data_IF_552848313202
#
_entry.id   IF_552848313202
#
_cell.length_a   1.000
_cell.length_b   1.000
_cell.length_c   1.000
_cell.angle_alpha   90.00
_cell.angle_beta   90.00
_cell.angle_gamma   90.00
#
_symmetry.space_group_name_H-M   'P 1'
#
loop_
_entity.id
_entity.type
_entity.pdbx_description
1 polymer ?
#
# COMPACT_ATOMS: atom_id res chain seq x y z
N UNK A 1 -11.90 -0.21 32.49
CA UNK A 1 -10.63 -0.77 31.58
C UNK A 1 -10.87 0.41 30.75
N UNK A 2 -9.90 1.43 30.82
CA UNK A 2 -9.98 2.87 29.48
C UNK A 2 -9.56 1.59 28.44
N UNK A 3 -10.49 1.87 27.34
CA UNK A 3 -10.15 1.38 26.13
C UNK A 3 -8.61 1.61 25.68
N UNK A 4 -7.64 1.16 25.47
CA UNK A 4 -6.78 1.57 25.14
C UNK A 4 -6.39 2.14 23.92
N UNK A 5 -6.11 3.38 23.94
CA UNK A 5 -6.21 4.35 22.59
C UNK A 5 -5.24 3.49 21.32
N UNK A 6 -5.87 3.80 20.27
CA UNK A 6 -5.71 2.83 19.23
C UNK A 6 -3.84 3.15 18.44
N UNK A 7 -3.19 2.49 18.25
CA UNK A 7 -1.63 2.29 18.16
C UNK A 7 -2.00 3.89 16.59
N UNK A 8 -2.53 3.63 15.73
CA UNK A 8 -2.41 4.53 15.20
C UNK A 8 -2.95 5.85 14.67
N UNK A 9 -3.48 5.98 16.46
CA UNK A 9 -4.03 7.24 16.40
C UNK A 9 -2.45 8.19 17.30
N UNK A 10 -1.88 7.71 18.16
CA UNK A 10 -0.60 7.80 18.88
C UNK A 10 0.51 8.32 17.56
N UNK A 11 0.30 7.46 16.44
CA UNK A 11 1.24 7.47 15.44
C UNK A 11 0.92 8.73 14.27
N UNK A 12 -0.87 8.62 14.43
CA UNK A 12 -1.32 10.14 13.34
C UNK A 12 -1.89 11.02 14.11
N UNK A 13 -1.59 11.66 15.24
CA UNK A 13 -2.09 12.66 16.10
C UNK A 13 -2.62 13.52 15.35
N UNK A 14 -3.54 13.66 13.97
CA UNK A 14 -4.26 14.96 13.80
C UNK A 14 -5.07 14.66 12.93
N UNK A 15 -6.58 15.02 13.26
CA UNK A 15 -7.58 15.08 12.59
C UNK A 15 -7.58 15.26 11.45
N UNK A 16 -7.16 16.56 10.68
CA UNK A 16 -6.84 16.37 9.06
C UNK A 16 -6.11 15.22 8.28
N UNK A 17 -5.59 14.39 9.24
CA UNK A 17 -4.86 13.38 8.85
C UNK A 17 -5.66 12.40 8.53
N UNK A 18 -6.77 11.92 9.14
CA UNK A 18 -8.37 11.06 8.82
C UNK A 18 -8.81 11.52 8.29
N UNK A 19 -9.59 12.83 8.39
CA UNK A 19 -10.38 13.22 7.48
C UNK A 19 -10.55 14.18 7.69
N UNK A 20 -11.49 15.47 6.21
CA UNK A 20 -11.75 16.49 5.78
C UNK A 20 -12.62 16.74 5.18
N UNK A 21 -13.59 17.52 6.05
CA UNK A 21 -15.09 17.97 5.29
C UNK A 21 -14.51 19.11 3.99
N UNK A 22 -15.73 18.67 2.88
CA UNK A 22 -15.47 19.19 1.59
C UNK A 22 -16.37 20.08 1.67
N UNK A 23 -16.70 21.05 0.21
CA UNK A 23 -17.29 22.27 -0.15
C UNK A 23 -18.52 21.87 -0.53
N UNK A 24 -18.37 20.20 -0.78
CA UNK A 24 -19.36 19.41 -1.67
C UNK A 24 -20.67 19.04 -0.78
N UNK A 25 -20.57 19.40 0.23
CA UNK A 25 -21.07 18.47 1.24
C UNK A 25 -20.52 16.77 1.44
N UNK A 26 -19.44 16.57 1.15
CA UNK A 26 -18.49 15.43 1.66
C UNK A 26 -17.57 15.72 2.60
N UNK A 27 -17.13 14.38 2.78
CA UNK A 27 -16.28 14.01 3.80
C UNK A 27 -15.12 13.20 3.50
N UNK A 28 -13.92 13.68 3.31
CA UNK A 28 -12.70 12.65 2.67
C UNK A 28 -12.69 11.90 3.70
N UNK A 29 -12.59 11.05 4.24
CA UNK A 29 -11.80 9.94 5.29
C UNK A 29 -10.49 8.82 4.95
N UNK A 30 -9.58 9.23 5.61
CA UNK A 30 -8.27 9.15 5.16
C UNK A 30 -7.97 7.59 5.49
N UNK A 31 -7.18 6.81 4.97
CA UNK A 31 -6.86 5.59 5.25
C UNK A 31 -4.98 4.98 4.79
N UNK A 32 -4.10 4.51 5.40
CA UNK A 32 -2.47 4.03 4.99
C UNK A 32 -2.65 2.84 4.44
N UNK A 33 -4.07 2.14 4.77
CA UNK A 33 -4.32 0.68 4.25
C UNK A 33 -4.82 1.09 2.66
N UNK A 34 -4.71 0.09 1.72
CA UNK A 34 -4.98 -0.32 0.64
C UNK A 34 -5.90 -1.39 0.37
N UNK A 35 -6.78 -1.80 -1.09
CA UNK A 35 -7.59 -2.26 -1.52
C UNK A 35 -6.92 -3.51 -2.28
N UNK A 36 -6.37 -4.25 -2.16
CA UNK A 36 -6.39 -5.54 -2.12
C UNK A 36 -6.81 -6.67 -2.87
N UNK A 37 -8.47 -6.64 -2.69
CA UNK A 37 -9.33 -7.72 -3.16
C UNK A 37 -10.25 -7.79 -1.79
N UNK A 38 -10.03 -7.21 -0.71
CA UNK A 38 -10.56 -7.55 0.71
C UNK A 38 -11.82 -6.82 0.81
N UNK A 39 -12.05 -5.63 0.16
CA UNK A 39 -13.26 -5.05 0.21
C UNK A 39 -13.29 -3.77 1.49
N UNK A 40 -11.40 -3.64 2.22
CA UNK A 40 -11.68 -3.08 3.05
C UNK A 40 -12.00 -1.37 3.01
N UNK A 41 -11.82 -0.97 2.09
CA UNK A 41 -12.38 0.51 1.39
C UNK A 41 -13.10 0.69 1.67
N UNK A 42 -14.75 -0.21 1.63
CA UNK A 42 -15.71 -0.35 1.10
C UNK A 42 -16.12 -0.60 3.03
N UNK A 43 -15.62 -1.24 3.48
CA UNK A 43 -15.79 -1.21 5.03
C UNK A 43 -15.62 -0.21 5.90
N UNK A 44 -14.50 0.38 5.76
CA UNK A 44 -13.80 1.26 6.31
C UNK A 44 -14.98 2.55 5.94
N UNK A 45 -16.02 2.52 5.03
CA UNK A 45 -16.33 4.13 4.32
C UNK A 45 -17.62 3.66 5.67
N UNK A 46 -18.20 2.49 5.17
CA UNK A 46 -19.11 2.43 6.35
C UNK A 46 -19.11 2.26 7.90
N UNK A 47 -18.09 1.91 8.43
CA UNK A 47 -17.60 2.77 9.86
C UNK A 47 -17.57 4.24 9.92
N UNK A 48 -17.09 5.09 8.91
CA UNK A 48 -16.58 6.19 8.90
C UNK A 48 -18.40 6.99 8.83
N UNK A 49 -19.50 6.09 7.85
CA UNK A 49 -20.46 6.99 7.32
C UNK A 49 -21.26 6.96 9.22
N UNK A 50 -21.40 5.71 8.86
CA UNK A 50 -22.22 5.34 10.86
C UNK A 50 -21.85 6.24 11.68
N UNK A 51 -20.47 6.46 12.31
CA UNK A 51 -20.40 6.72 13.15
C UNK A 51 -20.58 8.55 13.14
N UNK A 52 -20.40 9.20 11.54
CA UNK A 52 -20.74 10.45 11.76
C UNK A 52 -22.39 10.98 11.29
N UNK A 53 -23.17 9.68 11.06
CA UNK A 53 -24.70 9.90 10.58
C UNK A 53 -24.69 10.70 9.30
N UNK A 54 -23.71 9.91 8.65
CA UNK A 54 -24.10 10.33 6.94
C UNK A 54 -24.30 9.14 6.27
N UNK A 55 -24.98 9.33 5.09
CA UNK A 55 -25.16 8.22 3.76
C UNK A 55 -23.59 8.10 3.45
N UNK A 56 -23.54 6.71 2.84
CA UNK A 56 -22.81 6.29 2.56
C UNK A 56 -21.94 7.00 0.75
N UNK A 57 -22.72 7.93 0.52
CA UNK A 57 -21.97 8.83 -1.19
C UNK A 57 -21.95 10.01 0.10
N UNK A 58 -21.83 10.22 1.05
CA UNK A 58 -21.22 11.52 1.59
C UNK A 58 -19.90 11.30 2.06
N UNK A 59 -19.18 9.98 1.77
CA UNK A 59 -18.01 9.76 2.58
C UNK A 59 -17.30 9.15 1.04
N UNK A 60 -16.25 10.24 1.03
CA UNK A 60 -15.02 9.82 -0.05
C UNK A 60 -13.38 8.81 1.21
N UNK A 61 -13.12 7.66 0.23
CA UNK A 61 -12.31 7.00 0.87
C UNK A 61 -11.05 7.94 0.29
N UNK A 62 -9.87 8.01 1.01
CA UNK A 62 -8.45 8.22 0.32
C UNK A 62 -7.58 7.06 0.91
N UNK A 63 -7.15 6.47 0.09
CA UNK A 63 -6.10 4.56 0.62
C UNK A 63 -5.11 4.85 -0.37
N UNK A 64 -4.02 4.42 0.97
CA UNK A 64 -2.83 4.59 0.38
C UNK A 64 -1.97 6.02 -0.48
N UNK A 65 -2.56 6.96 0.30
CA UNK A 65 -1.57 7.93 -0.26
C UNK A 65 -0.84 8.38 0.80
N UNK A 66 0.47 8.89 0.91
CA UNK A 66 1.65 8.89 1.25
C UNK A 66 1.72 10.10 2.27
N UNK A 67 1.53 10.97 1.40
CA UNK A 67 1.25 12.53 1.67
C UNK A 67 0.05 12.99 2.64
N UNK A 68 -1.24 12.52 1.93
CA UNK A 68 -2.21 13.12 2.41
C UNK A 68 -3.08 12.04 3.60
N UNK A 69 -2.18 11.18 3.74
CA UNK A 69 -3.28 9.78 4.40
C UNK A 69 -2.24 9.92 5.63
N UNK A 70 -2.79 8.66 6.60
CA UNK A 70 -2.10 8.32 7.60
C UNK A 70 -0.98 6.98 7.70
N UNK A 71 0.03 7.08 8.12
CA UNK A 71 1.17 6.56 7.98
C UNK A 71 -0.12 5.31 9.18
N UNK A 72 -0.36 4.22 8.39
CA UNK A 72 -0.25 2.98 9.20
C UNK A 72 -0.10 1.63 8.27
N UNK A 73 1.64 2.22 8.01
CA UNK A 73 2.30 0.79 7.34
C UNK A 73 1.78 -0.01 6.02
N UNK A 74 1.56 -1.15 6.23
CA UNK A 74 1.33 -2.14 5.30
C UNK A 74 -0.22 -2.51 5.78
N UNK A 75 -0.83 -2.91 4.41
CA UNK A 75 -1.96 -4.01 4.62
C UNK A 75 -1.55 -5.19 4.77
N UNK A 76 -1.40 -5.56 5.96
CA UNK A 76 -1.16 -7.05 6.22
C UNK A 76 -1.48 -7.68 7.58
N UNK A 77 -1.66 -9.04 7.80
CA UNK A 77 -2.17 -9.57 9.08
C UNK A 77 -3.77 -9.41 9.30
N UNK A 78 -4.99 -8.94 8.59
CA UNK A 78 -5.62 -8.52 8.56
C UNK A 78 -6.29 -7.50 9.56
N UNK A 79 -4.86 -6.72 10.00
CA UNK A 79 -4.94 -5.22 11.06
C UNK A 79 -5.68 -4.50 10.13
N UNK A 80 -6.15 -4.02 9.21
CA UNK A 80 -6.72 -3.15 8.34
C UNK A 80 -8.17 -2.67 9.27
N UNK A 81 -8.84 -3.79 9.52
CA UNK A 81 -10.35 -3.16 10.28
C UNK A 81 -10.11 -3.08 11.19
N UNK A 82 -9.12 -4.32 12.13
CA UNK A 82 -8.52 -3.92 13.95
C UNK A 82 -8.23 -2.33 14.19
N UNK A 83 -6.99 -2.48 13.01
CA UNK A 83 -6.16 -1.01 13.96
C UNK A 83 -7.18 0.36 12.91
N UNK A 84 -6.90 -0.13 11.46
CA UNK A 84 -7.68 1.43 10.93
C UNK A 84 -9.14 1.69 11.05
N UNK A 85 -10.08 0.78 10.78
CA UNK A 85 -11.07 0.46 11.68
C UNK A 85 -11.83 1.50 12.79
N UNK A 86 -10.78 0.52 13.80
CA UNK A 86 -11.07 1.20 14.87
C UNK A 86 -10.45 2.77 15.33
N UNK A 87 -9.21 2.98 14.66
CA UNK A 87 -8.78 4.58 14.37
C UNK A 87 -9.84 5.38 13.78
N UNK A 88 -10.50 4.98 12.77
CA UNK A 88 -11.83 6.02 12.14
C UNK A 88 -12.74 5.98 13.08
N UNK A 89 -12.99 4.65 13.41
CA UNK A 89 -14.67 4.89 14.57
C UNK A 89 -14.17 5.79 15.86
N UNK A 90 -13.08 6.22 16.33
CA UNK A 90 -12.59 6.81 17.28
C UNK A 90 -12.75 8.69 16.86
N UNK A 91 -12.03 8.45 15.36
CA UNK A 91 -11.46 9.86 15.07
C UNK A 91 -13.50 10.21 14.78
N UNK A 92 -14.13 9.66 13.72
CA UNK A 92 -15.08 9.88 13.39
C UNK A 92 -16.66 10.12 14.32
N UNK A 93 -16.00 9.48 15.15
CA UNK A 93 -17.15 9.96 16.72
C UNK A 93 -16.40 11.05 17.85
N UNK A 94 -15.60 11.62 18.04
CA UNK A 94 -14.97 12.68 18.34
C UNK A 94 -14.81 13.79 17.18
N UNK A 95 -15.03 13.52 16.25
CA UNK A 95 -15.38 14.80 15.34
C UNK A 95 -17.16 15.34 15.23
N UNK A 96 -17.68 14.31 15.38
CA UNK A 96 -19.08 14.07 16.01
C UNK A 96 -19.80 15.06 17.14
N UNK A 97 -18.80 14.36 17.90
CA UNK A 97 -19.04 15.62 19.23
C UNK A 97 -18.63 16.66 18.79
N UNK A 98 -17.25 17.18 18.69
CA UNK A 98 -17.47 18.10 18.55
C UNK A 98 -17.75 18.99 17.66
N UNK A 99 -18.62 18.53 16.52
CA UNK A 99 -19.46 19.41 15.86
C UNK A 99 -20.96 19.55 16.39
N UNK A 100 -21.23 18.46 17.71
CA UNK A 100 -22.98 18.70 17.93
C UNK A 100 -22.27 19.91 19.10
N UNK A 101 -21.26 19.64 19.73
CA UNK A 101 -20.92 21.07 20.84
C UNK A 101 -21.08 22.06 20.29
N UNK A 102 -20.32 22.46 19.18
CA UNK A 102 -20.67 23.83 18.36
C UNK A 102 -22.06 24.28 17.68
N UNK A 103 -22.46 22.99 17.38
CA UNK A 103 -23.99 23.32 17.60
C UNK A 103 -25.19 24.13 17.99
N UNK A 104 -24.91 22.63 19.22
CA UNK A 104 -25.55 23.38 20.89
C UNK A 104 -24.92 24.73 21.16
N UNK A 105 -24.31 25.45 20.81
CA UNK A 105 -23.16 26.53 21.30
C UNK A 105 -24.53 27.68 20.40
N UNK A 106 -24.25 27.85 18.90
CA UNK A 106 -24.79 28.45 17.87
C UNK A 106 -26.54 28.20 17.89
N UNK A 107 -26.74 27.24 17.77
CA UNK A 107 -28.33 26.94 18.43
C UNK A 107 -29.51 27.58 19.62
N UNK A 108 -27.76 27.57 20.92
CA UNK A 108 -28.22 27.70 22.19
C UNK A 108 -29.74 26.86 22.43
N UNK A 109 -29.12 25.75 22.59
CA UNK A 109 -29.57 24.39 23.09
C UNK A 109 -28.83 23.06 24.05
N UNK A 110 -29.22 22.64 24.40
CA UNK A 110 -28.32 21.62 25.33
C UNK A 110 -28.33 20.70 23.93
N UNK A 111 -26.87 19.86 24.36
CA UNK A 111 -26.97 18.35 23.59
C UNK A 111 -27.83 17.38 23.23
N UNK A 112 -28.09 17.12 24.56
CA UNK A 112 -29.20 16.15 24.56
C UNK A 112 -30.18 16.46 23.62
N UNK A 113 -30.56 17.57 23.21
CA UNK A 113 -31.98 17.71 22.28
C UNK A 113 -31.46 17.72 20.71
N UNK A 114 -30.28 17.68 20.97
CA UNK A 114 -29.55 17.60 19.25
C UNK A 114 -29.56 16.48 18.88
N UNK A 115 -29.49 15.98 17.40
CA UNK A 115 -29.64 14.55 17.19
C UNK A 115 -28.95 15.23 15.26
N UNK A 116 -28.40 14.11 14.41
CA UNK A 116 -27.62 14.43 13.65
C UNK A 116 -28.84 13.54 12.93
N UNK A 117 -29.02 13.85 11.16
CA UNK A 117 -29.11 12.73 9.91
C UNK A 117 -28.84 13.57 8.35
N UNK A 118 -27.90 12.73 8.13
CA UNK A 118 -26.92 12.62 6.85
C UNK A 118 -26.42 14.24 6.91
N UNK A 119 -25.66 14.34 8.15
CA UNK A 119 -24.94 15.13 8.73
C UNK A 119 -25.53 16.70 9.34
N UNK A 120 -27.26 16.92 8.67
CA UNK A 120 -28.03 18.08 9.33
C UNK A 120 -28.46 17.29 10.35
N UNK A 121 -28.14 18.90 10.79
CA UNK A 121 -28.55 18.97 12.41
C UNK A 121 -30.08 19.16 12.88
N UNK A 122 -30.44 18.78 14.12
CA UNK A 122 -32.42 18.65 14.51
C UNK A 122 -32.22 18.92 16.20
N UNK A 123 -32.80 19.95 16.24
CA UNK A 123 -33.29 20.54 17.53
C UNK A 123 -34.55 20.01 17.74
N UNK A 124 -34.64 18.65 19.02
CA UNK A 124 -36.12 18.02 19.03
C UNK A 124 -36.72 17.34 18.10
N UNK A 125 -35.79 16.83 17.09
CA UNK A 125 -36.44 16.70 16.00
C UNK A 125 -36.78 16.84 14.72
N UNK A 126 -37.03 18.21 15.01
CA UNK A 126 -37.17 19.17 14.14
C UNK A 126 -35.39 19.55 13.36
N UNK A 127 -35.49 20.16 12.00
CA UNK A 127 -34.77 20.29 11.12
C UNK A 127 -34.04 21.68 11.03
N UNK A 128 -32.58 21.93 11.89
CA UNK A 128 -32.26 23.14 11.55
C UNK A 128 -32.01 23.64 10.72
N UNK A 129 -31.15 25.34 10.57
CA UNK A 129 -30.21 26.01 9.13
C UNK A 129 -29.11 25.02 9.33
N UNK A 130 -28.41 24.41 9.94
CA UNK A 130 -27.12 24.43 10.61
C UNK A 130 -26.94 22.66 10.24
N UNK A 131 -25.69 22.64 9.42
CA UNK A 131 -25.21 20.96 9.24
C UNK A 131 -23.56 21.07 9.46
N UNK A 132 -22.83 20.10 9.53
CA UNK A 132 -21.40 20.18 9.49
C UNK A 132 -20.90 20.78 8.99
N UNK A 133 -21.05 20.90 7.67
CA UNK A 133 -20.46 21.77 6.73
C UNK A 133 -20.16 23.36 7.21
N UNK A 134 -21.40 23.53 8.08
CA UNK A 134 -21.34 25.31 7.87
C UNK A 134 -20.56 25.22 9.26
N UNK A 135 -20.40 24.60 10.48
CA UNK A 135 -19.22 24.53 11.06
C UNK A 135 -18.09 23.80 11.59
N UNK A 136 -17.68 22.93 10.08
CA UNK A 136 -16.21 22.39 10.44
C UNK A 136 -15.76 23.25 10.17
N UNK A 137 -15.36 24.58 9.59
CA UNK A 137 -14.16 25.95 9.56
C UNK A 137 -14.21 26.19 11.08
N UNK A 138 -15.13 26.30 12.12
CA UNK A 138 -15.13 26.60 13.15
C UNK A 138 -14.14 26.00 14.23
N UNK A 139 -13.51 24.47 13.96
CA UNK A 139 -13.05 23.55 14.09
C UNK A 139 -11.35 23.84 14.00
N UNK A 140 -10.39 23.44 14.79
CA UNK A 140 -9.08 23.27 14.82
C UNK A 140 -9.01 21.91 14.30
N UNK A 141 -9.21 21.26 12.69
CA UNK A 141 -8.38 19.84 12.17
C UNK A 141 -7.12 19.47 12.79
N UNK A 142 -6.20 20.44 12.96
CA UNK A 142 -4.75 20.23 13.38
C UNK A 142 -3.95 19.65 14.54
N UNK A 143 -5.65 19.59 15.77
CA UNK A 143 -5.45 19.22 16.91
C UNK A 143 -5.53 17.66 16.76
N UNK A 144 -5.10 17.00 18.18
CA UNK A 144 -4.71 15.59 18.24
C UNK A 144 -5.96 15.31 18.94
N UNK A 145 -6.51 13.87 17.89
CA UNK A 145 -7.91 13.49 18.62
C UNK A 145 -7.65 12.79 20.28
N UNK A 146 -8.16 13.30 21.15
CA UNK A 146 -8.24 12.30 22.53
C UNK A 146 -8.36 10.95 22.19
N UNK A 147 -9.57 10.34 21.68
CA UNK A 147 -9.73 9.33 21.23
C UNK A 147 -10.67 8.16 21.82
N UNK A 148 -11.25 9.20 23.29
CA UNK A 148 -12.48 9.33 24.31
C UNK A 148 -13.72 9.15 24.39
N UNK A 149 -14.19 9.92 23.09
CA UNK A 149 -15.33 10.38 22.33
C UNK A 149 -16.37 8.99 22.30
N UNK A 150 -17.08 8.71 22.87
CA UNK A 150 -18.46 8.01 22.95
C UNK A 150 -18.46 7.11 21.51
N UNK A 151 -18.07 6.21 21.25
CA UNK A 151 -18.61 5.83 19.88
C UNK A 151 -19.42 4.63 19.88
N UNK A 152 -20.40 4.79 18.37
CA UNK A 152 -21.94 4.06 18.74
C UNK A 152 -21.76 2.70 19.19
N UNK A 153 -22.90 2.47 20.06
CA UNK A 153 -23.25 1.08 19.92
C UNK A 153 -23.66 -0.27 18.84
N UNK A 154 -22.83 -1.04 18.39
CA UNK A 154 -23.24 -2.18 17.35
C UNK A 154 -25.16 -2.50 17.70
N UNK A 155 -25.87 -1.80 18.54
CA UNK A 155 -27.18 -2.42 18.33
C UNK A 155 -27.67 -1.24 17.56
N UNK A 156 -27.11 -0.40 17.64
CA UNK A 156 -27.19 1.23 16.60
C UNK A 156 -26.84 1.12 15.77
N UNK A 157 -26.13 0.44 14.84
CA UNK A 157 -25.88 0.15 13.52
C UNK A 157 -26.88 0.46 12.98
N UNK A 158 -26.78 0.99 11.89
CA UNK A 158 -27.49 0.63 10.28
C UNK A 158 -27.21 0.54 9.20
N UNK A 159 -25.90 1.12 8.92
CA UNK A 159 -24.76 0.52 8.21
C UNK A 159 -23.57 -0.27 8.10
N UNK A 160 -23.05 -0.34 8.90
CA UNK A 160 -21.82 -1.45 9.10
C UNK A 160 -23.15 -2.80 9.21
N UNK A 161 -22.06 -3.70 8.89
CA UNK A 161 -22.16 -4.83 8.40
C UNK A 161 -23.51 -5.21 7.61
N UNK A 162 -24.18 -4.17 7.15
CA UNK A 162 -25.75 -4.70 5.53
C UNK A 162 -24.13 -4.80 4.41
N UNK A 163 -24.92 -5.64 4.10
CA UNK A 163 -24.76 -6.42 2.58
C UNK A 163 -24.45 -5.18 1.03
N UNK A 164 -23.60 -4.20 1.37
CA UNK A 164 -23.67 -3.19 0.26
C UNK A 164 -22.49 -3.20 -1.00
N UNK A 165 -23.13 -2.98 -2.40
CA UNK A 165 -21.74 -3.32 -3.50
C UNK A 165 -20.65 -2.53 -2.62
N UNK A 166 -19.49 -2.96 -3.29
CA UNK A 166 -18.25 -2.50 -2.72
C UNK A 166 -18.19 -1.34 -4.09
N UNK A 167 -17.36 -0.55 -3.31
CA UNK A 167 -17.36 0.92 -4.25
C UNK A 167 -16.47 0.62 -5.32
N UNK A 168 -14.71 -0.08 -4.90
CA UNK A 168 -14.20 -0.60 -6.00
C UNK A 168 -14.16 -1.26 -7.43
N UNK A 169 -15.52 -1.97 -6.98
CA UNK A 169 -16.15 -3.00 -8.50
C UNK A 169 -16.78 -2.32 -9.59
N UNK A 170 -16.94 -1.39 -9.72
CA UNK A 170 -17.14 -0.56 -11.02
C UNK A 170 -16.43 -0.50 -12.11
N UNK A 171 -15.42 0.63 -11.63
CA UNK A 171 -13.98 0.69 -12.25
C UNK A 171 -13.25 -0.85 -12.54
N UNK A 172 -13.43 -1.79 -11.41
CA UNK A 172 -12.44 -2.99 -11.84
C UNK A 172 -13.27 -4.07 -13.26
N UNK A 173 -14.90 -3.58 -13.23
CA UNK A 173 -15.37 -3.98 -14.28
C UNK A 173 -15.42 -4.11 -15.44
N UNK A 174 -16.01 -2.67 -15.43
CA UNK A 174 -15.46 -1.61 -16.83
C UNK A 174 -14.17 -1.02 -17.07
N UNK A 175 -13.34 -1.66 -17.14
CA UNK A 175 -11.49 -1.74 -17.07
C UNK A 175 -10.73 -0.25 -16.74
N UNK A 176 -9.62 -0.15 -16.63
CA UNK A 176 -8.93 1.19 -16.65
C UNK A 176 -8.60 1.38 -15.29
N UNK A 177 -9.01 0.23 -13.90
CA UNK A 177 -8.60 0.48 -12.82
C UNK A 177 -7.03 0.33 -12.28
N UNK A 178 -6.93 -1.02 -13.36
CA UNK A 178 -5.21 -1.38 -12.80
C UNK A 178 -4.04 -0.34 -13.69
N UNK A 179 -3.11 -0.65 -12.59
CA UNK A 179 -1.83 0.10 -12.94
C UNK A 179 -1.21 -0.04 -14.35
N UNK A 180 -1.69 -1.35 -14.34
CA UNK A 180 -1.27 -1.66 -15.89
C UNK A 180 -1.71 -1.30 -17.02
N UNK A 181 -3.02 -0.42 -16.85
CA UNK A 181 -3.42 -0.07 -17.86
C UNK A 181 -3.72 1.43 -18.01
N UNK A 182 -2.77 2.20 -17.20
CA UNK A 182 -2.80 3.30 -16.61
C UNK A 182 -1.48 4.18 -17.41
N UNK A 183 -2.23 4.78 -18.56
CA UNK A 183 -0.93 5.10 -19.54
C UNK A 183 -1.32 6.58 -19.69
N UNK A 184 -0.27 7.43 -18.58
CA UNK A 184 -0.36 8.75 -18.99
C UNK A 184 0.13 9.19 -19.88
N UNK A 185 -0.47 10.38 -20.67
CA UNK A 185 -0.06 11.02 -21.79
C UNK A 185 1.63 11.01 -21.72
N UNK A 186 2.46 11.22 -22.73
CA UNK A 186 3.79 10.81 -23.37
C UNK A 186 4.38 9.91 -22.27
N UNK A 187 3.94 8.84 -21.85
CA UNK A 187 4.48 7.67 -21.04
C UNK A 187 5.49 7.47 -21.77
N UNK A 188 6.71 6.96 -21.03
CA UNK A 188 7.65 5.88 -21.70
C UNK A 188 7.51 4.72 -20.62
N UNK A 189 7.66 3.51 -21.41
CA UNK A 189 7.83 2.00 -20.68
C UNK A 189 9.48 1.89 -20.69
N UNK A 190 9.40 1.43 -19.76
CA UNK A 190 10.91 0.77 -19.20
C UNK A 190 10.87 -0.89 -18.95
N UNK A 191 11.84 -1.12 -18.74
CA UNK A 191 12.06 -2.43 -18.51
C UNK A 191 13.71 -2.77 -18.08
N UNK A 192 13.98 -3.58 -17.10
CA UNK A 192 15.81 -3.37 -16.51
C UNK A 192 15.56 -5.32 -16.85
N UNK A 193 17.31 -4.69 -17.33
CA UNK A 193 18.17 -6.38 -17.21
C UNK A 193 18.47 -6.81 -15.86
N UNK A 194 17.78 -7.73 -15.70
CA UNK A 194 17.97 -8.25 -14.03
C UNK A 194 19.54 -8.81 -13.71
N UNK A 195 20.23 -8.40 -12.61
CA UNK A 195 20.94 -8.81 -11.88
C UNK A 195 21.37 -10.18 -11.67
N UNK A 196 21.67 -11.33 -12.26
CA UNK A 196 21.21 -12.70 -11.98
C UNK A 196 21.82 -13.69 -10.65
N UNK A 197 22.27 -12.21 -9.71
CA UNK A 197 22.01 -12.82 -8.36
C UNK A 197 23.19 -11.96 -7.55
N UNK A 198 22.88 -11.64 -5.99
CA UNK A 198 23.87 -11.16 -5.40
C UNK A 198 25.39 -11.24 -5.41
N UNK A 199 26.51 -10.15 -5.82
CA UNK A 199 27.54 -10.67 -5.95
C UNK A 199 27.70 -9.96 -7.41
N UNK A 200 27.11 -10.39 -8.39
CA UNK A 200 27.40 -9.99 -9.54
C UNK A 200 27.65 -9.23 -10.32
N UNK A 201 28.74 -8.71 -11.11
CA UNK A 201 29.00 -7.10 -11.78
C UNK A 201 29.03 -7.85 -12.97
N UNK A 202 28.24 -6.41 -13.73
CA UNK A 202 28.12 -6.46 -15.27
C UNK A 202 29.62 -5.58 -15.90
N UNK A 203 30.03 -7.14 -16.47
CA UNK A 203 31.44 -6.92 -17.05
C UNK A 203 31.16 -6.00 -18.46
N UNK A 204 30.42 -6.43 -18.85
CA UNK A 204 30.07 -6.10 -20.69
C UNK A 204 28.63 -6.42 -20.73
N UNK A 205 28.23 -5.06 -21.67
CA UNK A 205 26.99 -5.59 -22.51
C UNK A 205 26.86 -4.79 -24.20
N UNK A 206 26.79 -5.81 -24.53
CA UNK A 206 26.72 -5.12 -26.60
C UNK A 206 25.00 -4.40 -26.65
N UNK A 207 25.17 -2.98 -26.40
CA UNK A 207 23.94 -2.46 -26.15
C UNK A 207 23.53 -2.39 -27.88
N UNK A 208 24.59 -2.44 -28.67
CA UNK A 208 24.62 -2.31 -30.64
C UNK A 208 23.25 -3.59 -30.88
N UNK A 209 23.77 -4.71 -30.37
CA UNK A 209 22.65 -5.95 -30.64
C UNK A 209 22.08 -6.28 -29.86
N UNK A 210 21.46 -5.59 -28.87
CA UNK A 210 20.14 -5.52 -27.78
C UNK A 210 19.36 -4.04 -28.72
N UNK A 211 20.18 -3.18 -29.44
CA UNK A 211 19.25 -2.15 -30.59
C UNK A 211 18.87 -2.25 -31.43
N UNK A 212 19.74 -3.59 -32.12
CA UNK A 212 19.33 -4.42 -33.20
C UNK A 212 18.60 -5.38 -33.04
N UNK A 213 18.30 -6.00 -31.61
CA UNK A 213 17.56 -6.85 -31.32
C UNK A 213 16.01 -6.08 -31.38
N UNK A 214 15.76 -5.19 -30.37
CA UNK A 214 14.89 -4.29 -30.22
C UNK A 214 13.81 -3.60 -31.63
N UNK A 215 15.19 -3.40 -32.85
CA UNK A 215 14.12 -2.89 -34.01
C UNK A 215 13.41 -2.25 -34.15
N UNK A 216 13.80 -0.88 -33.43
CA UNK A 216 13.14 0.46 -32.67
C UNK A 216 14.22 1.30 -31.88
N UNK A 217 13.43 2.41 -31.45
CA UNK A 217 14.63 3.31 -30.87
C UNK A 217 14.66 3.40 -29.22
N UNK A 218 15.33 2.85 -28.73
CA UNK A 218 15.54 2.81 -27.25
C UNK A 218 16.76 3.56 -26.87
N UNK A 219 16.61 4.01 -25.34
CA UNK A 219 16.83 4.64 -24.75
C UNK A 219 17.92 3.65 -23.37
N UNK A 220 19.10 3.58 -23.87
CA UNK A 220 19.52 2.73 -22.54
C UNK A 220 20.27 3.39 -21.36
N UNK A 221 19.91 3.39 -20.16
CA UNK A 221 20.52 3.71 -18.82
C UNK A 221 20.97 2.67 -18.32
N UNK A 222 22.08 2.91 -18.08
CA UNK A 222 23.58 1.93 -17.08
C UNK A 222 24.30 2.99 -16.64
N UNK A 223 23.79 2.53 -14.56
CA UNK A 223 24.51 3.18 -13.76
C UNK A 223 24.90 1.45 -12.89
N UNK A 224 26.18 1.33 -13.13
CA UNK A 224 26.77 0.40 -12.20
C UNK A 224 26.32 -1.35 -13.15
N UNK A 225 25.85 -1.65 -12.17
CA UNK A 225 24.76 -3.16 -12.64
C UNK A 225 23.53 -2.65 -13.00
N UNK A 226 22.53 -1.64 -13.08
CA UNK A 226 21.46 -1.50 -12.63
C UNK A 226 21.46 -1.17 -14.70
N UNK A 227 21.08 -1.71 -15.35
CA UNK A 227 20.69 -1.65 -16.64
C UNK A 227 18.91 -1.12 -16.68
N UNK A 228 18.56 0.31 -17.35
CA UNK A 228 17.45 0.19 -18.05
C UNK A 228 17.23 0.62 -19.59
N UNK A 229 16.00 -0.39 -20.20
CA UNK A 229 15.62 0.04 -21.54
C UNK A 229 14.56 0.98 -21.25
N UNK A 230 14.59 1.84 -22.14
CA UNK A 230 13.35 3.39 -21.72
C UNK A 230 13.08 3.85 -23.51
N UNK A 231 11.63 3.57 -23.52
CA UNK A 231 11.62 4.11 -25.05
C UNK A 231 9.77 4.37 -25.00
N UNK A 232 9.53 4.87 -25.82
CA UNK A 232 8.18 5.37 -26.21
C UNK A 232 6.77 4.02 -26.74
N UNK A 233 7.45 3.14 -27.38
CA UNK A 233 7.03 1.86 -27.94
C UNK A 233 7.57 0.95 -27.33
N UNK A 234 6.70 0.37 -26.43
CA UNK A 234 6.26 -0.93 -25.85
C UNK A 234 6.87 -1.93 -26.15
N UNK A 235 6.45 -2.69 -27.50
CA UNK A 235 7.16 -3.48 -27.72
C UNK A 235 8.51 -3.67 -28.51
N UNK A 236 9.10 -2.37 -28.50
CA UNK A 236 11.01 -2.06 -28.90
C UNK A 236 11.24 -2.43 -27.23
N UNK A 237 10.77 -2.03 -26.33
CA UNK A 237 11.58 -1.76 -25.22
C UNK A 237 11.35 -3.53 -24.97
N UNK A 238 10.09 -4.23 -24.79
CA UNK A 238 10.09 -5.64 -24.56
C UNK A 238 11.38 -6.34 -25.18
N UNK A 239 11.20 -5.92 -26.14
CA UNK A 239 12.34 -6.80 -27.47
C UNK A 239 13.57 -6.64 -27.07
N UNK A 240 13.98 -5.62 -26.63
CA UNK A 240 15.16 -5.19 -26.16
C UNK A 240 16.01 -5.91 -24.57
N UNK A 241 15.13 -5.92 -23.83
CA UNK A 241 15.16 -6.48 -22.21
C UNK A 241 14.91 -8.03 -22.76
N UNK A 242 14.14 -8.34 -23.68
CA UNK A 242 14.26 -10.13 -24.04
C UNK A 242 15.14 -10.36 -24.44
N UNK A 243 16.00 -9.68 -25.01
CA UNK A 243 17.67 -10.09 -25.93
C UNK A 243 18.72 -9.58 -25.17
N UNK A 244 18.51 -8.86 -24.19
CA UNK A 244 19.65 -8.54 -23.33
C UNK A 244 20.09 -9.16 -22.62
N UNK A 245 19.59 -10.48 -22.00
CA UNK A 245 20.47 -11.76 -20.92
C UNK A 245 21.15 -12.47 -22.05
N UNK A 246 20.97 -12.60 -23.17
CA UNK A 246 22.50 -13.07 -23.99
C UNK A 246 23.48 -11.92 -24.83
N UNK A 247 23.26 -11.22 -24.27
CA UNK A 247 24.22 -9.51 -24.53
C UNK A 247 25.04 -9.22 -23.57
N UNK A 248 24.73 -9.75 -22.32
CA UNK A 248 25.21 -8.88 -21.22
C UNK A 248 26.43 -10.48 -20.48
N UNK A 249 27.54 -10.12 -19.76
CA UNK A 249 28.44 -10.86 -19.52
C UNK A 249 28.75 -10.24 -18.18
N UNK A 250 28.49 -11.19 -17.27
CA UNK A 250 28.50 -11.01 -15.94
C UNK A 250 29.78 -11.66 -15.21
N UNK A 251 30.49 -11.13 -14.12
CA UNK A 251 31.73 -11.72 -13.37
C UNK A 251 30.73 -12.09 -12.08
N UNK A 252 31.11 -12.73 -11.41
CA UNK A 252 31.04 -13.35 -9.90
C UNK A 252 29.56 -13.96 -9.73
N UNK A 253 28.71 -13.98 -10.76
CA UNK A 253 27.42 -14.99 -10.42
C UNK A 253 27.09 -15.74 -9.64
N UNK A 254 26.34 -15.85 -8.32
CA UNK A 254 26.01 -17.00 -7.82
C UNK A 254 25.85 -18.29 -8.67
N UNK A 255 26.86 -19.17 -8.23
CA UNK A 255 26.13 -20.77 -8.86
C UNK A 255 25.46 -21.50 -8.31
N UNK A 256 24.13 -21.89 -8.70
CA UNK A 256 22.96 -22.64 -8.25
C UNK A 256 23.35 -24.08 -8.13
N UNK A 257 22.73 -24.60 -7.00
CA UNK A 257 23.36 -26.37 -6.83
C UNK A 257 21.78 -26.76 -6.69
N UNK A 258 21.78 -28.48 -7.32
CA UNK A 258 20.36 -28.89 -6.66
C UNK A 258 20.24 -29.45 -5.65
N UNK A 259 21.24 -29.08 -4.56
CA UNK A 259 21.14 -29.52 -3.46
C UNK A 259 20.22 -27.89 -2.47
N UNK A 260 20.35 -26.95 -3.03
CA UNK A 260 20.14 -26.03 -1.91
C UNK A 260 18.21 -25.82 -3.03
N UNK A 261 17.46 -26.55 -3.42
CA UNK A 261 16.33 -27.16 -3.55
C UNK A 261 15.84 -27.93 -2.48
N UNK A 262 16.99 -28.77 -1.67
CA UNK A 262 16.21 -29.57 -0.87
C UNK A 262 15.83 -28.60 0.93
N UNK A 263 15.11 -28.91 1.49
CA UNK A 263 14.75 -28.63 2.49
C UNK A 263 15.79 -28.75 3.55
N UNK A 264 16.42 -30.07 3.64
CA UNK A 264 17.62 -30.13 4.16
C UNK A 264 18.93 -29.74 4.36
N UNK A 265 18.96 -29.08 2.94
CA UNK A 265 20.17 -28.00 3.16
C UNK A 265 19.81 -26.77 3.74
N UNK A 266 18.86 -26.39 4.25
CA UNK A 266 18.63 -25.11 5.62
C UNK A 266 18.91 -25.50 7.00
N UNK A 267 19.37 -26.55 7.07
CA UNK A 267 19.94 -27.01 8.41
C UNK A 267 21.61 -26.61 8.67
N UNK A 268 22.13 -26.78 6.87
CA UNK A 268 23.32 -26.20 6.93
C UNK A 268 24.08 -24.65 7.01
N UNK A 269 22.82 -23.74 7.01
CA UNK A 269 23.11 -22.42 6.84
C UNK A 269 23.42 -21.60 8.04
N UNK A 270 23.80 -20.46 8.19
CA UNK A 270 24.13 -19.80 9.08
C UNK A 270 22.33 -19.51 9.67
N UNK A 271 22.57 -19.44 10.73
CA UNK A 271 21.02 -18.60 11.74
C UNK A 271 21.18 -17.76 12.64
N UNK A 272 19.68 -17.03 12.77
CA UNK A 272 20.19 -16.61 14.12
C UNK A 272 18.67 -17.30 15.18
N UNK A 273 19.47 -17.65 16.11
CA UNK A 273 18.40 -18.58 16.66
C UNK A 273 17.59 -17.74 18.15
N UNK A 274 16.45 -18.00 17.92
CA UNK A 274 15.31 -17.43 18.84
C UNK A 274 14.97 -18.50 19.29
N UNK A 275 14.26 -18.67 20.90
CA UNK A 275 13.78 -19.57 21.92
C UNK A 275 13.06 -18.73 22.72
N UNK A 276 11.34 -19.30 21.91
CA UNK A 276 9.93 -19.23 22.25
C UNK A 276 9.67 -20.05 23.45
N UNK A 277 9.33 -19.84 24.47
CA UNK A 277 8.74 -20.62 25.60
C UNK A 277 8.92 -20.79 27.05
N UNK A 278 8.53 -21.54 27.85
CA UNK A 278 9.26 -21.83 28.96
C UNK A 278 10.49 -23.06 28.86
N UNK A 279 11.33 -22.46 29.73
CA UNK A 279 12.35 -23.87 29.27
C UNK A 279 12.21 -25.19 29.14
N UNK A 280 12.67 -26.18 29.02
CA UNK A 280 12.48 -27.51 29.20
C UNK A 280 12.21 -27.91 30.61
N UNK A 281 10.91 -28.26 30.96
CA UNK A 281 10.69 -28.64 32.03
C UNK A 281 10.53 -30.37 31.81
N UNK A 282 10.60 -31.10 32.55
CA UNK A 282 11.08 -32.76 32.58
C UNK A 282 10.24 -33.54 31.85
N UNK A 283 11.01 -34.74 31.28
CA UNK A 283 10.42 -35.94 30.73
C UNK A 283 8.58 -36.21 30.73
N UNK A 284 8.57 -35.93 29.62
CA UNK A 284 6.85 -36.11 29.65
C UNK A 284 6.54 -37.41 29.53
N UNK A 285 5.77 -37.89 30.00
CA UNK A 285 5.66 -39.76 30.24
C UNK A 285 4.81 -39.91 29.20
N UNK A 286 4.83 -40.75 27.90
CA UNK A 286 3.96 -40.98 26.78
C UNK A 286 4.71 -41.49 25.69
N UNK A 287 3.80 -41.63 24.46
CA UNK A 287 4.54 -41.50 23.01
C UNK A 287 4.64 -40.29 22.77
N UNK A 288 6.23 -40.11 22.40
CA UNK A 288 6.67 -38.90 21.34
C UNK A 288 6.38 -38.96 19.99
N UNK A 289 5.91 -38.37 19.61
CA UNK A 289 5.92 -38.52 17.67
C UNK A 289 6.94 -37.04 17.07
N UNK A 290 7.95 -37.75 16.49
CA UNK A 290 8.47 -36.89 15.94
C UNK A 290 8.03 -36.89 14.18
N UNK A 291 8.21 -35.70 13.44
CA UNK A 291 7.80 -35.31 12.05
C UNK A 291 8.97 -33.87 11.79
N UNK A 292 9.36 -34.15 10.79
CA UNK A 292 9.85 -33.12 9.54
C UNK A 292 9.24 -32.62 8.57
N UNK A 293 8.94 -31.23 8.47
CA UNK A 293 8.64 -30.63 7.46
C UNK A 293 9.21 -29.81 6.88
N UNK A 294 9.13 -29.43 5.25
CA UNK A 294 9.70 -28.80 4.77
C UNK A 294 8.78 -28.07 4.08
N UNK A 295 8.85 -26.57 3.36
CA UNK A 295 8.63 -25.91 2.68
C UNK A 295 9.13 -25.06 1.34
N UNK A 296 8.95 -25.24 0.11
CA UNK A 296 9.91 -24.70 -0.58
C UNK A 296 9.89 -23.34 -0.59
N UNK A 297 10.24 -22.56 -1.60
CA UNK A 297 10.33 -20.89 -1.73
C UNK A 297 8.69 -21.05 -2.78
N UNK A 298 8.29 -19.87 -2.12
CA UNK A 298 6.58 -20.21 -2.75
C UNK A 298 6.18 -18.90 -3.93
N UNK A 299 6.03 -18.87 -4.67
CA UNK A 299 6.39 -17.57 -5.43
C UNK A 299 4.81 -16.85 -5.57
N UNK A 300 4.26 -15.45 -5.60
CA UNK A 300 2.86 -14.73 -5.00
C UNK A 300 2.34 -15.59 -6.11
N UNK A 301 2.89 -15.03 -7.57
CA UNK A 301 2.25 -15.64 -8.57
C UNK A 301 1.16 -14.74 -9.41
N UNK A 302 1.49 -13.59 -9.09
CA UNK A 302 -0.37 -12.75 -9.43
C UNK A 302 0.03 -12.76 -10.85
N UNK A 303 -1.60 -12.34 -11.46
CA UNK A 303 -2.10 -12.33 -12.71
C UNK A 303 -1.50 -11.61 -13.08
N UNK A 304 -0.87 -9.97 -12.89
CA UNK A 304 -0.19 -9.34 -13.78
C UNK A 304 1.19 -9.23 -13.40
N UNK A 305 2.29 -9.23 -13.75
CA UNK A 305 3.54 -8.94 -13.94
C UNK A 305 3.53 -7.42 -12.39
N UNK A 306 4.62 -7.53 -11.74
CA UNK A 306 4.74 -5.55 -10.77
C UNK A 306 5.21 -4.66 -12.19
N UNK A 307 4.75 -4.27 -11.52
CA UNK A 307 3.96 -2.41 -12.54
C UNK A 307 4.26 -1.44 -11.50
N UNK A 308 5.15 -0.47 -11.99
CA UNK A 308 4.97 0.97 -11.35
C UNK A 308 5.24 2.41 -12.02
N UNK A 309 4.81 3.21 -11.71
CA UNK A 309 4.70 4.45 -12.55
C UNK A 309 5.58 5.79 -11.89
N UNK A 310 6.78 6.56 -12.04
CA UNK A 310 7.47 7.35 -11.76
C UNK A 310 7.05 8.25 -12.54
N UNK A 311 7.09 9.69 -11.85
CA UNK A 311 7.44 11.05 -12.25
C UNK A 311 8.31 11.89 -11.36
N UNK A 312 9.72 12.19 -12.05
CA UNK A 312 10.58 13.38 -10.98
C UNK A 312 9.80 14.87 -11.79
N UNK A 313 9.62 15.99 -10.89
CA UNK A 313 9.43 17.22 -11.20
C UNK A 313 9.39 17.97 -10.07
N UNK A 314 9.47 19.27 -10.82
CA UNK A 314 9.93 20.41 -9.45
C UNK A 314 10.75 19.91 -8.27
N UNK A 315 11.64 19.12 -8.30
CA UNK A 315 12.30 18.92 -7.07
C UNK A 315 11.71 17.73 -6.07
N UNK A 316 10.01 17.15 -6.85
CA UNK A 316 9.37 15.80 -6.14
C UNK A 316 9.27 14.96 -7.17
N UNK A 317 9.37 13.62 -6.03
CA UNK A 317 9.31 12.62 -7.00
C UNK A 317 7.79 12.03 -6.82
N UNK A 318 7.12 11.76 -7.16
CA UNK A 318 5.42 10.72 -7.50
C UNK A 318 5.86 9.45 -7.98
N UNK A 319 5.42 8.54 -6.95
CA UNK A 319 5.33 7.22 -7.48
C UNK A 319 3.81 6.44 -7.55
N UNK A 320 3.56 5.33 -8.06
CA UNK A 320 2.35 4.82 -8.18
C UNK A 320 2.95 3.68 -8.40
N UNK A 321 2.01 2.94 -7.44
CA UNK A 321 2.63 1.33 -6.56
C UNK A 321 1.13 0.31 -6.94
N UNK A 322 0.92 -0.45 -7.35
CA UNK A 322 0.17 -1.90 -6.47
C UNK A 322 0.53 -1.91 -4.95
N UNK A 323 1.86 -1.98 -4.72
CA UNK A 323 2.12 -2.94 -3.05
C UNK A 323 1.49 -1.93 -1.58
N UNK A 324 1.65 -2.90 -0.87
CA UNK A 324 0.92 -3.25 0.03
C UNK A 324 1.25 -2.03 1.28
N UNK A 325 2.00 -1.12 0.57
CA UNK A 325 2.58 -0.01 2.04
C UNK A 325 2.89 0.88 1.69
N UNK A 326 2.13 2.25 0.83
CA UNK A 326 2.88 3.43 0.19
C UNK A 326 3.68 4.22 1.23
N UNK A 327 3.45 4.28 2.31
CA UNK A 327 4.66 4.84 3.56
C UNK A 327 5.71 4.73 3.79
N UNK A 328 5.67 3.17 4.13
CA UNK A 328 7.06 2.28 4.18
C UNK A 328 7.25 2.56 2.26
N UNK A 329 6.89 2.14 1.14
CA UNK A 329 7.53 2.85 -0.17
C UNK A 329 8.53 3.93 -0.14
N UNK A 330 7.20 4.71 0.05
CA UNK A 330 8.09 6.42 0.50
C UNK A 330 9.31 6.93 1.00
N UNK A 331 9.51 5.97 2.36
CA UNK A 331 10.94 5.87 2.99
C UNK A 331 11.70 5.22 2.27
N UNK A 332 11.42 4.71 1.75
CA UNK A 332 12.33 3.39 1.21
C UNK A 332 13.76 3.83 0.41
N UNK A 333 12.34 4.77 -0.72
CA UNK A 333 13.02 4.93 -2.35
C UNK A 333 13.59 6.62 -1.65
N UNK A 334 12.96 7.14 -0.80
CA UNK A 334 13.51 8.35 -0.50
C UNK A 334 15.32 7.76 0.19
N UNK A 335 15.71 6.67 0.96
CA UNK A 335 16.70 6.87 1.38
C UNK A 335 17.87 6.44 0.41
N UNK A 336 17.03 5.49 -0.28
CA UNK A 336 18.20 5.05 -1.79
C UNK A 336 18.37 5.79 -2.45
N UNK A 337 17.68 7.02 -2.85
CA UNK A 337 17.88 8.02 -3.75
C UNK A 337 18.30 9.53 -2.82
N UNK A 338 18.13 9.09 -1.62
CA UNK A 338 19.40 10.03 -1.22
C UNK A 338 18.10 11.62 -0.64
N UNK A 339 16.73 10.97 -1.22
CA UNK A 339 16.24 12.40 -1.13
C UNK A 339 15.64 12.71 0.35
N UNK A 340 14.77 13.78 0.49
CA UNK A 340 14.12 14.37 1.88
C UNK A 340 12.56 13.28 1.80
N UNK A 341 12.11 12.63 2.67
CA UNK A 341 10.79 11.94 3.03
C UNK A 341 9.83 12.43 2.40
N UNK A 342 9.54 14.06 2.73
CA UNK A 342 8.80 15.52 2.49
C UNK A 342 8.96 15.30 0.44
N UNK A 343 10.23 15.12 0.12
CA UNK A 343 10.02 15.17 -1.62
C UNK A 343 9.52 13.83 -2.04
N UNK A 344 8.86 13.15 -1.71
CA UNK A 344 8.61 12.14 -1.75
C UNK A 344 6.88 12.05 -1.87
N UNK A 345 6.36 10.73 -2.90
CA UNK A 345 4.92 10.83 -2.59
C UNK A 345 4.90 9.26 -3.52
N UNK A 346 4.23 8.28 -2.49
CA UNK A 346 4.08 7.25 -2.96
C UNK A 346 2.45 7.11 -3.07
N UNK A 347 1.31 6.82 -4.31
CA UNK A 347 0.11 6.59 -4.16
C UNK A 347 -0.02 5.14 -4.24
N UNK A 348 -1.13 4.66 -4.08
CA UNK A 348 -1.79 3.32 -4.42
C UNK A 348 -2.21 2.95 -5.88
N UNK A 349 -1.99 2.33 -6.24
CA UNK A 349 -3.08 1.97 -7.91
C UNK A 349 -3.31 0.82 -7.66
N UNK A 350 -4.72 0.14 -7.97
CA UNK A 350 -5.09 -1.35 -8.25
C UNK A 350 -3.86 -2.30 -9.18
N UNK A 351 -3.59 -3.06 -8.58
CA UNK A 351 -3.11 -4.37 -8.81
C UNK A 351 -3.59 -5.85 -9.26
N UNK A 352 -3.37 -6.03 -10.25
CA UNK A 352 -3.90 -7.72 -10.05
C UNK A 352 -3.59 -8.91 -9.41
N UNK A 353 -3.82 -8.59 -8.11
CA UNK A 353 -3.01 -9.28 -6.98
C UNK A 353 -1.68 -8.90 -6.57
N UNK A 354 -1.38 -9.45 -4.93
CA UNK A 354 0.05 -8.85 -4.96
C UNK A 354 0.15 -10.35 -3.80
N UNK A 355 -0.96 -10.87 -2.85
CA UNK A 355 -0.46 -12.37 -2.19
C UNK A 355 0.47 -11.87 -1.03
N UNK A 356 0.91 -11.10 -0.70
CA UNK A 356 2.42 -10.88 -0.14
C UNK A 356 3.15 -9.86 -0.47
N UNK A 357 4.23 -9.34 -0.01
CA UNK A 357 5.50 -8.76 -0.53
C UNK A 357 6.03 -9.03 -1.84
N UNK A 358 5.00 -9.00 -3.19
CA UNK A 358 5.81 -8.95 -4.54
C UNK A 358 6.35 -8.16 -5.20
N UNK A 359 7.08 -8.31 -6.39
CA UNK A 359 7.77 -7.25 -7.26
C UNK A 359 7.23 -5.97 -6.85
N UNK A 360 6.59 -5.35 -6.39
CA UNK A 360 5.55 -4.25 -6.55
C UNK A 360 6.34 -3.01 -6.22
N UNK A 361 7.02 -3.07 -5.54
CA UNK A 361 8.57 -2.47 -4.19
C UNK A 361 9.43 -1.96 -5.47
N UNK A 362 9.96 -3.32 -5.84
CA UNK A 362 11.26 -3.19 -6.71
C UNK A 362 10.84 -2.05 -7.96
N UNK A 363 9.30 -3.02 -8.40
CA UNK A 363 9.32 -1.61 -9.62
C UNK A 363 9.44 -0.70 -9.29
N UNK A 364 8.59 -0.35 -8.23
CA UNK A 364 8.58 0.95 -8.07
C UNK A 364 9.62 2.07 -7.91
N UNK A 365 10.91 1.19 -7.48
CA UNK A 365 12.52 1.67 -7.23
C UNK A 365 12.90 2.17 -8.31
N UNK A 366 12.69 0.90 -9.05
CA UNK A 366 13.46 0.90 -10.35
C UNK A 366 12.92 2.42 -11.56
N UNK A 367 11.84 2.05 -11.30
CA UNK A 367 10.81 3.93 -11.72
C UNK A 367 11.51 4.78 -11.62
N UNK A 368 11.81 4.61 -10.54
CA UNK A 368 11.60 6.17 -9.24
C UNK A 368 13.28 6.16 -9.86
N UNK A 369 14.43 5.54 -9.75
CA UNK A 369 15.68 5.77 -10.26
C UNK A 369 15.95 6.09 -11.78
N UNK A 370 15.05 5.89 -12.63
CA UNK A 370 14.85 5.94 -14.55
C UNK A 370 13.95 7.18 -14.12
N UNK A 371 13.14 7.72 -13.19
CA UNK A 371 12.63 9.03 -13.18
C UNK A 371 13.52 9.78 -12.99
N UNK A 372 14.28 9.98 -11.92
CA UNK A 372 15.12 10.79 -11.54
C UNK A 372 16.71 11.04 -13.02
N UNK A 373 16.50 10.68 -13.83
CA UNK A 373 17.34 10.71 -14.57
C UNK A 373 16.53 11.38 -16.12
N UNK A 374 15.21 10.91 -16.18
CA UNK A 374 14.58 11.28 -17.10
C UNK A 374 13.34 12.70 -16.67
N UNK A 375 13.77 13.56 -15.41
CA UNK A 375 12.87 14.37 -15.22
C UNK A 375 11.68 14.75 -16.04
N UNK A 376 10.54 15.49 -15.65
CA UNK A 376 9.40 15.64 -16.30
C UNK A 376 8.33 14.88 -17.21
N UNK A 377 8.94 13.21 -17.34
CA UNK A 377 8.65 12.02 -17.90
C UNK A 377 7.71 10.99 -17.39
N UNK A 378 6.49 10.54 -17.39
CA UNK A 378 6.41 9.65 -16.74
C UNK A 378 6.90 8.34 -17.32
N UNK A 379 7.51 7.43 -16.29
CA UNK A 379 8.61 6.10 -16.70
C UNK A 379 7.31 4.90 -16.15
N UNK A 380 7.03 4.20 -17.24
CA UNK A 380 5.78 2.77 -16.70
C UNK A 380 7.29 1.91 -17.06
N UNK A 381 7.69 1.56 -15.59
CA UNK A 381 7.99 0.12 -15.38
C UNK A 381 7.36 -0.86 -14.95
N UNK A 382 7.28 -1.87 -16.10
CA UNK A 382 6.67 -3.05 -15.51
C UNK A 382 7.52 -4.35 -16.05
N UNK A 383 7.87 -5.47 -15.59
CA UNK A 383 8.45 -6.67 -15.01
C UNK A 383 7.69 -7.90 -16.47
N UNK A 384 8.85 -8.39 -16.64
CA UNK A 384 7.96 -9.81 -17.67
C UNK A 384 7.69 -10.98 -16.34
N UNK A 385 6.78 -11.82 -17.28
CA UNK A 385 6.28 -12.77 -16.34
C UNK A 385 7.93 -13.66 -15.97
N UNK A 386 8.65 -13.93 -16.40
CA UNK A 386 10.06 -14.98 -16.30
C UNK A 386 10.26 -14.13 -15.61
N UNK A 387 10.96 -12.30 -15.13
CA UNK A 387 11.45 -11.68 -13.94
C UNK A 387 10.46 -11.78 -12.50
N UNK A 388 9.59 -12.07 -12.58
CA UNK A 388 8.52 -12.55 -11.14
C UNK A 388 9.25 -13.64 -11.04
N UNK A 389 8.91 -15.00 -11.12
CA UNK A 389 9.66 -16.11 -10.93
C UNK A 389 11.19 -16.12 -11.02
N UNK A 390 11.65 -15.01 -11.10
CA UNK A 390 13.38 -15.31 -11.11
C UNK A 390 13.29 -14.11 -9.96
N UNK A 391 12.88 -13.27 -9.73
CA UNK A 391 13.08 -11.82 -9.15
C UNK A 391 12.62 -11.50 -7.97
N UNK A 392 11.21 -11.68 -7.74
CA UNK A 392 10.34 -10.83 -6.20
C UNK A 392 10.54 -11.57 -5.64
N UNK A 393 10.73 -10.97 -3.99
CA UNK A 393 10.66 -11.63 -3.41
C UNK A 393 9.68 -12.66 -3.06
N UNK A 394 10.01 -13.91 -2.66
CA UNK A 394 9.32 -15.42 -2.71
C UNK A 394 9.15 -15.70 -1.22
N UNK A 395 8.01 -16.33 -1.05
CA UNK A 395 7.79 -16.82 0.51
C UNK A 395 8.71 -17.94 1.02
N UNK A 396 9.43 -17.63 2.10
CA UNK A 396 10.54 -18.42 2.35
C UNK A 396 10.35 -19.94 2.38
N UNK A 397 11.91 -20.72 2.01
CA UNK A 397 11.48 -21.85 1.95
C UNK A 397 11.50 -21.95 3.63
N UNK A 398 11.58 -22.98 4.67
CA UNK A 398 10.99 -23.54 5.72
C UNK A 398 11.30 -24.67 5.95
N UNK A 399 11.86 -25.15 7.38
CA UNK A 399 11.92 -26.51 7.86
C UNK A 399 11.72 -26.72 9.30
N UNK A 400 10.99 -27.53 9.45
CA UNK A 400 10.43 -27.71 10.77
C UNK A 400 10.56 -29.17 11.08
N UNK A 401 11.27 -28.96 12.47
CA UNK A 401 10.99 -30.39 13.15
C UNK A 401 10.56 -30.50 14.32
N UNK A 402 9.29 -31.05 14.41
CA UNK A 402 8.46 -31.36 15.43
C UNK A 402 9.10 -32.66 16.53
N UNK A 403 8.98 -32.70 17.80
CA UNK A 403 9.73 -33.52 18.51
C UNK A 403 9.19 -34.18 19.89
#
# INVERSE_FOLDING_TARGET
MSAERPTNLTINARFDMWLKFQADETVRVATGKVEIGQGVVTALSQIAAEELDLSLDQVVMLSGDSDQGPNERYTSSSLSIMDSGAAIRAVCAEARDLLLSRAALRLNCSGDQLSVVEGSFLVDGAASDLNYWDLAHEIDWSQAPEGDAKAKAAKDYRIVGQSIPRADLTEKLHGGAFIHDWLPEGVLHARVLRQPGPGAVLRSLDEAAIGRAAGGDIEVLREENFVAFVGADEAVVEAAAAAAPAHAQWDGAPVIDAAQQDGAWLRGQASDDRIFGAPEEAEIAGDRVQATFSRPYIAHASLAPSCALALYEDEHLTIWSHGQGMHPLRHNVADVLGLDNGSVTALHMYGAGCYGHNGADDAALDAAIIAMRMPGRHIRLQWRREEEFGFEPFGPAMLIDLS
#
